data_IF_186441372844
#
_entry.id   IF_186441372844
#
_cell.length_a   1.000
_cell.length_b   1.000
_cell.length_c   1.000
_cell.angle_alpha   90.00
_cell.angle_beta   90.00
_cell.angle_gamma   90.00
#
_symmetry.space_group_name_H-M   'P 1'
#
loop_
_entity.id
_entity.type
_entity.pdbx_description
1 polymer ?
#
# COMPACT_ATOMS: atom_id res chain seq x y z
N UNK A 1 -7.42 -21.98 27.47
CA UNK A 1 -6.75 -21.25 26.62
C UNK A 1 -5.54 -20.91 26.74
N UNK A 2 -4.52 -21.71 26.02
CA UNK A 2 -2.88 -21.25 25.98
C UNK A 2 -3.16 -19.83 25.07
N UNK A 3 -2.49 -18.87 26.14
CA UNK A 3 -2.23 -17.76 25.79
C UNK A 3 -0.75 -17.82 25.40
N UNK A 4 -0.31 -18.40 24.32
CA UNK A 4 0.85 -18.50 23.68
C UNK A 4 1.30 -16.86 23.07
N UNK A 5 1.07 -16.20 24.49
CA UNK A 5 1.71 -14.68 24.42
C UNK A 5 2.95 -14.78 23.84
N UNK A 6 3.90 -15.48 24.07
CA UNK A 6 4.93 -15.87 23.60
C UNK A 6 5.58 -16.31 21.88
N UNK A 7 4.28 -16.83 21.10
CA UNK A 7 4.40 -17.27 19.51
C UNK A 7 4.76 -16.47 18.78
N UNK A 8 4.64 -15.12 19.16
CA UNK A 8 5.12 -13.88 17.82
C UNK A 8 6.47 -13.36 18.27
N UNK A 9 7.78 -13.59 18.58
CA UNK A 9 9.05 -12.92 18.82
C UNK A 9 9.51 -12.21 17.65
N UNK A 10 8.95 -12.60 16.39
CA UNK A 10 9.82 -12.30 15.28
C UNK A 10 8.83 -11.53 14.34
N UNK A 11 9.22 -10.40 13.54
CA UNK A 11 8.12 -10.03 12.56
C UNK A 11 7.57 -10.84 11.46
N UNK A 12 8.38 -11.81 11.39
CA UNK A 12 7.80 -13.00 10.67
C UNK A 12 7.01 -13.82 11.23
N UNK A 13 6.75 -14.18 12.37
CA UNK A 13 5.50 -14.59 13.40
C UNK A 13 4.51 -13.91 13.09
N UNK A 14 4.51 -12.37 13.46
CA UNK A 14 3.67 -11.48 13.23
C UNK A 14 2.73 -11.71 12.35
N UNK A 15 3.41 -11.66 10.78
CA UNK A 15 2.96 -11.66 9.45
C UNK A 15 2.25 -12.89 9.41
N UNK A 16 2.68 -14.11 9.61
CA UNK A 16 2.35 -15.64 9.44
C UNK A 16 0.65 -15.16 10.28
N UNK A 17 0.70 -14.53 11.54
CA UNK A 17 -0.56 -14.82 11.76
C UNK A 17 -1.73 -13.18 11.48
N UNK A 18 -1.26 -13.07 10.47
CA UNK A 18 -2.22 -11.61 10.01
C UNK A 18 -3.27 -12.02 9.08
N UNK A 19 -4.36 -12.02 9.41
CA UNK A 19 -5.37 -12.05 8.95
C UNK A 19 -5.57 -11.49 7.24
N UNK A 20 -4.67 -10.87 6.93
CA UNK A 20 -4.68 -9.79 5.72
C UNK A 20 -3.89 -10.67 4.43
N UNK A 21 -4.50 -10.58 3.42
CA UNK A 21 -4.33 -11.94 2.16
C UNK A 21 -3.28 -10.73 1.32
N UNK A 22 -2.93 -10.02 1.49
CA UNK A 22 -2.22 -8.85 0.81
C UNK A 22 -0.57 -9.10 1.13
N UNK A 23 -0.06 -8.97 0.94
CA UNK A 23 1.52 -8.81 1.00
C UNK A 23 2.07 -7.06 0.53
N UNK A 24 3.27 -6.84 1.28
CA UNK A 24 3.42 -5.84 0.58
C UNK A 24 3.65 -5.06 -0.73
N UNK A 25 3.91 -6.42 -1.87
CA UNK A 25 3.76 -5.91 -3.00
C UNK A 25 3.11 -6.26 -3.78
N UNK A 26 1.89 -6.38 -3.09
CA UNK A 26 0.77 -6.68 -3.88
C UNK A 26 -0.09 -5.02 -3.48
N UNK A 27 0.46 -4.65 -2.38
CA UNK A 27 -0.04 -2.96 -2.00
C UNK A 27 0.50 -2.24 -2.49
N UNK A 28 1.78 -2.46 -2.60
CA UNK A 28 2.05 -2.07 -3.92
C UNK A 28 1.79 -1.14 -5.42
N UNK A 29 1.35 -2.67 -6.03
CA UNK A 29 0.69 -2.52 -7.07
C UNK A 29 -0.80 -2.12 -7.12
N UNK A 30 -1.79 -2.18 -5.93
CA UNK A 30 -2.70 -1.59 -6.11
C UNK A 30 -3.27 0.02 -6.14
N UNK A 31 -1.81 0.83 -5.14
CA UNK A 31 -1.19 1.71 -4.88
C UNK A 31 -0.78 2.18 -6.18
N UNK A 32 0.14 1.91 -6.37
CA UNK A 32 0.60 2.67 -8.40
C UNK A 32 -0.92 2.62 -9.16
N UNK A 33 -1.47 1.42 -9.26
CA UNK A 33 -2.35 1.38 -10.60
C UNK A 33 -3.89 2.39 -9.79
N UNK A 34 -3.70 2.50 -8.54
CA UNK A 34 -4.65 3.72 -8.77
C UNK A 34 -3.93 4.98 -9.27
N UNK A 35 -2.82 5.65 -9.11
CA UNK A 35 -1.71 6.68 -9.13
C UNK A 35 -1.61 6.82 -10.57
N UNK A 36 -1.13 5.84 -11.32
CA UNK A 36 -1.19 6.08 -12.97
C UNK A 36 -3.12 6.36 -13.09
N UNK A 37 -3.92 5.69 -13.10
CA UNK A 37 -5.27 5.83 -13.64
C UNK A 37 -5.59 7.58 -13.11
N UNK A 38 -5.24 8.04 -12.62
CA UNK A 38 -5.58 9.26 -12.13
C UNK A 38 -4.74 10.08 -13.62
N UNK A 39 -3.89 9.92 -13.68
CA UNK A 39 -2.72 10.26 -15.30
C UNK A 39 -2.90 10.00 -16.51
N UNK A 40 -3.73 9.30 -16.80
CA UNK A 40 -4.01 8.31 -17.91
C UNK A 40 -5.10 7.35 -18.08
N UNK A 41 -6.10 7.64 -19.23
CA UNK A 41 -7.40 6.35 -19.08
C UNK A 41 -7.04 5.01 -18.70
N UNK A 42 -6.40 4.44 -19.05
CA UNK A 42 -5.44 2.87 -18.87
C UNK A 42 -4.35 2.44 -18.19
N UNK A 43 -3.92 1.57 -17.35
CA UNK A 43 -3.26 1.22 -16.80
C UNK A 43 -3.30 -0.12 -17.69
N UNK A 44 -1.75 -0.39 -18.39
CA UNK A 44 -1.04 -1.33 -18.65
C UNK A 44 -0.18 -2.23 -18.21
N UNK A 45 0.10 -3.26 -18.49
CA UNK A 45 1.99 -4.33 -18.19
C UNK A 45 2.68 -3.50 -17.92
N UNK A 46 3.33 -2.39 -18.99
CA UNK A 46 3.96 -2.53 -19.30
C UNK A 46 4.45 -0.55 -18.67
N UNK A 47 3.73 -0.38 -18.23
CA UNK A 47 3.56 0.92 -17.33
C UNK A 47 3.55 0.89 -16.13
N UNK A 48 2.66 -0.44 -15.97
CA UNK A 48 2.79 -0.49 -13.97
C UNK A 48 4.59 -0.82 -13.84
N UNK A 49 4.54 -2.05 -14.97
CA UNK A 49 5.88 -2.72 -14.57
C UNK A 49 7.50 -1.35 -14.15
N UNK A 50 7.16 -0.65 -15.24
CA UNK A 50 8.11 0.52 -15.39
C UNK A 50 8.04 1.28 -14.06
N UNK A 51 6.94 1.51 -13.57
CA UNK A 51 6.72 2.38 -12.67
C UNK A 51 7.16 2.07 -11.05
N UNK A 52 6.83 0.56 -11.16
CA UNK A 52 7.04 -0.40 -10.14
C UNK A 52 8.39 -0.82 -9.80
N UNK A 53 9.42 -0.63 -11.31
CA UNK A 53 10.98 -0.80 -11.07
C UNK A 53 11.11 -2.57 -11.33
N UNK A 54 10.21 -3.16 -11.88
CA UNK A 54 10.03 -4.57 -12.03
C UNK A 54 10.40 -5.02 -13.54
N UNK A 55 10.31 -6.60 -14.18
CA UNK A 55 10.10 -6.79 -14.92
C UNK A 55 8.25 -7.15 -15.34
N UNK A 56 8.17 -6.69 -16.83
CA UNK A 56 7.10 -7.17 -17.47
C UNK A 56 6.33 -8.96 -16.99
N UNK A 57 7.15 -9.84 -16.68
CA UNK A 57 6.83 -10.87 -16.83
C UNK A 57 6.72 -11.24 -15.28
N UNK A 58 7.45 -10.39 -14.43
CA UNK A 58 6.88 -10.11 -13.06
C UNK A 58 5.47 -9.50 -12.66
N UNK A 59 5.37 -8.29 -13.15
CA UNK A 59 3.98 -7.64 -13.10
C UNK A 59 3.04 -8.44 -13.72
N UNK A 60 3.08 -8.90 -14.83
CA UNK A 60 2.06 -9.81 -15.23
C UNK A 60 1.78 -10.81 -14.07
N UNK A 61 2.33 -11.63 -13.60
CA UNK A 61 2.13 -13.16 -12.24
C UNK A 61 1.94 -12.28 -11.45
N UNK A 62 1.70 -10.67 -10.81
CA UNK A 62 1.24 -10.54 -9.78
C UNK A 62 -0.12 -9.88 -10.22
N UNK A 63 -0.52 -9.58 -11.33
CA UNK A 63 -1.53 -9.33 -11.56
C UNK A 63 -2.40 -9.56 -11.89
N UNK A 64 -1.98 -10.97 -12.47
CA UNK A 64 -2.98 -12.31 -12.55
C UNK A 64 -3.39 -13.18 -11.17
N UNK A 65 -2.35 -13.01 -9.76
CA UNK A 65 -2.49 -13.42 -8.88
C UNK A 65 -3.70 -11.96 -8.19
N UNK A 66 -4.03 -11.00 -8.33
CA UNK A 66 -4.57 -10.13 -8.02
C UNK A 66 -5.90 -9.83 -8.71
N UNK A 67 -5.71 -10.50 -9.72
CA UNK A 67 -7.03 -10.48 -10.31
C UNK A 67 -7.74 -12.45 -9.85
N UNK A 68 -7.17 -13.24 -9.27
CA UNK A 68 -7.54 -14.18 -8.80
C UNK A 68 -7.85 -14.21 -7.38
N UNK A 69 -7.68 -12.98 -6.77
CA UNK A 69 -7.98 -12.63 -5.38
C UNK A 69 -9.06 -11.95 -5.92
N UNK A 70 -9.86 -11.04 -6.78
CA UNK A 70 -10.46 -10.41 -6.76
C UNK A 70 -10.39 -8.43 -6.52
N UNK A 71 -9.23 -8.20 -6.55
CA UNK A 71 -8.76 -7.23 -6.99
C UNK A 71 -8.40 -5.87 -7.78
N UNK A 72 -8.75 -6.66 -8.85
CA UNK A 72 -8.83 -6.24 -10.30
C UNK A 72 -9.10 -7.06 -11.32
N UNK A 73 -9.30 -6.95 -12.44
CA UNK A 73 -9.66 -7.45 -13.33
C UNK A 73 -8.58 -7.29 -14.36
N UNK A 74 -8.63 -8.41 -15.61
CA UNK A 74 -7.24 -8.34 -16.48
C UNK A 74 -7.61 -8.46 -17.33
N UNK A 75 -8.08 -7.15 -18.35
CA UNK A 75 -9.05 -7.62 -19.58
C UNK A 75 -8.23 -8.35 -20.87
N UNK A 76 -9.07 -8.71 -21.76
CA UNK A 76 -8.15 -8.52 -23.13
C UNK A 76 -7.99 -7.59 -24.18
N UNK A 77 -6.49 -7.39 -24.44
CA UNK A 77 -5.41 -6.60 -24.74
C UNK A 77 -4.52 -5.61 -23.41
N UNK A 78 -4.54 -6.56 -22.71
CA UNK A 78 -3.67 -5.91 -21.22
C UNK A 78 -4.23 -4.92 -20.38
N UNK A 79 -5.41 -4.35 -20.60
CA UNK A 79 -5.68 -2.98 -19.14
C UNK A 79 -6.43 -4.01 -18.41
N UNK A 80 -5.77 -3.14 -17.55
CA UNK A 80 -5.62 -3.62 -15.66
C UNK A 80 -7.15 -2.83 -15.51
N UNK A 81 -8.04 -3.25 -14.68
CA UNK A 81 -9.12 -2.57 -13.98
C UNK A 81 -9.41 -3.00 -12.78
N UNK A 82 -9.39 -2.23 -11.67
CA UNK A 82 -9.65 -2.29 -10.26
C UNK A 82 -11.37 -2.74 -10.14
N UNK A 83 -11.05 -3.85 -9.17
CA UNK A 83 -12.39 -3.84 -8.76
C UNK A 83 -12.73 -2.95 -7.65
N UNK A 84 -14.58 -2.64 -7.01
CA UNK A 84 -14.40 -2.30 -6.22
C UNK A 84 -13.80 -2.30 -4.87
N UNK A 85 -13.39 -3.53 -4.31
CA UNK A 85 -12.69 -3.78 -3.53
C UNK A 85 -10.98 -3.11 -3.61
N UNK A 86 -10.61 -3.46 -4.77
CA UNK A 86 -9.22 -3.43 -4.70
C UNK A 86 -8.85 -1.89 -5.01
N UNK A 87 -10.25 -0.94 -5.35
CA UNK A 87 -10.12 0.51 -5.66
C UNK A 87 -10.11 1.00 -4.01
N UNK A 88 -11.03 0.45 -3.24
CA UNK A 88 -11.07 0.70 -1.92
C UNK A 88 -9.61 0.37 -0.91
N UNK A 89 -9.24 -0.61 -1.25
CA UNK A 89 -7.43 -0.73 -0.71
C UNK A 89 -6.65 0.31 -1.30
N UNK A 90 -6.41 0.26 -2.60
CA UNK A 90 -5.26 1.05 -3.43
C UNK A 90 -5.73 2.77 -2.42
N UNK A 91 -7.11 3.20 -2.20
CA UNK A 91 -7.09 4.80 -2.04
C UNK A 91 -6.43 4.13 -0.72
N UNK A 92 -7.17 3.46 0.25
CA UNK A 92 -6.52 3.43 1.67
C UNK A 92 -5.08 3.70 1.35
N UNK A 93 -4.01 2.81 0.37
CA UNK A 93 -2.77 2.86 0.09
C UNK A 93 -2.19 4.71 0.59
N UNK A 94 -2.99 5.16 -1.04
CA UNK A 94 -2.43 6.31 -0.59
C UNK A 94 -2.62 7.60 0.40
N UNK A 95 -3.87 7.28 1.07
CA UNK A 95 -4.43 7.40 2.60
C UNK A 95 -2.79 7.23 3.49
N UNK A 96 -3.07 6.26 3.62
CA UNK A 96 -1.68 5.77 4.46
C UNK A 96 -0.12 6.42 4.19
N UNK A 97 0.14 6.62 3.12
CA UNK A 97 0.75 7.19 2.40
C UNK A 97 1.73 8.35 2.81
N UNK A 98 0.50 9.57 2.60
CA UNK A 98 0.16 10.76 2.54
C UNK A 98 0.07 10.83 4.55
N UNK A 99 -0.51 10.34 5.07
CA UNK A 99 -0.26 10.48 6.70
C UNK A 99 0.85 10.32 7.19
N UNK A 100 1.63 9.44 6.73
CA UNK A 100 3.41 8.86 7.33
C UNK A 100 4.29 10.06 6.71
N UNK A 101 4.22 10.37 5.67
CA UNK A 101 4.84 11.42 4.79
C UNK A 101 4.16 13.00 6.02
N UNK A 102 3.31 13.38 5.98
CA UNK A 102 3.56 14.43 6.55
C UNK A 102 3.17 14.57 8.12
N UNK A 103 3.23 13.15 8.94
CA UNK A 103 3.44 13.31 10.02
C UNK A 103 5.41 13.15 10.21
N UNK A 104 6.34 12.13 9.14
CA UNK A 104 7.46 12.30 9.46
C UNK A 104 8.51 13.89 8.92
N UNK A 105 7.35 14.51 7.88
CA UNK A 105 8.18 15.70 7.61
C UNK A 105 8.09 16.76 8.60
N UNK A 106 6.50 16.48 9.60
CA UNK A 106 6.55 17.41 10.96
C UNK A 106 7.48 17.05 11.59
N UNK A 107 7.50 15.80 12.12
CA UNK A 107 8.50 15.19 13.62
C UNK A 107 10.11 15.40 12.83
N UNK A 108 10.28 15.29 11.98
CA UNK A 108 12.05 15.64 11.57
C UNK A 108 12.30 17.12 10.72
N UNK A 109 11.10 17.95 11.06
CA UNK A 109 11.08 19.75 9.90
C UNK A 109 12.01 19.23 8.42
N UNK A 110 11.35 18.24 7.99
CA UNK A 110 11.58 18.24 6.42
C UNK A 110 10.86 18.44 5.76
N UNK A 111 10.93 18.33 4.72
CA UNK A 111 9.82 18.61 3.03
C UNK A 111 9.50 17.01 2.35
N UNK A 112 10.32 16.43 2.69
CA UNK A 112 10.37 14.99 1.85
C UNK A 112 11.26 13.72 2.90
N UNK A 113 10.13 12.53 3.44
CA UNK A 113 10.58 11.37 4.57
C UNK A 113 9.87 9.92 3.18
N UNK A 114 9.75 10.36 2.19
CA UNK A 114 9.29 9.03 1.21
C UNK A 114 9.94 7.77 1.25
N UNK A 115 11.33 7.89 1.52
CA UNK A 115 11.87 7.15 1.04
C UNK A 115 11.60 6.47 2.83
N UNK A 116 11.85 6.87 3.79
CA UNK A 116 11.17 6.20 5.33
C UNK A 116 10.22 5.51 4.76
N UNK A 117 8.68 6.68 4.30
CA UNK A 117 7.58 5.89 4.07
C UNK A 117 7.30 4.61 3.82
N UNK A 118 8.28 4.72 2.93
CA UNK A 118 8.02 3.28 1.44
C UNK A 118 8.67 2.13 2.32
N UNK A 119 9.73 2.01 3.07
CA UNK A 119 10.14 1.22 4.20
C UNK A 119 9.21 1.05 5.24
N UNK A 120 8.40 1.73 6.01
CA UNK A 120 7.98 1.10 7.47
C UNK A 120 5.94 1.15 6.47
N UNK A 121 5.56 2.21 5.47
CA UNK A 121 4.07 2.09 5.49
C UNK A 121 3.72 0.66 5.55
N UNK A 122 3.63 -0.46 4.96
CA UNK A 122 3.24 -1.76 4.62
C UNK A 122 2.93 -2.19 6.43
N UNK A 123 3.85 -1.53 7.26
CA UNK A 123 3.82 -2.73 8.67
C UNK A 123 3.57 -2.01 10.00
N UNK A 124 2.26 -0.88 9.39
CA UNK A 124 1.32 0.01 10.52
C UNK A 124 0.16 -0.54 10.23
N UNK A 125 -0.71 -0.68 11.11
CA UNK A 125 -2.14 -1.03 11.02
C UNK A 125 -3.02 0.26 10.93
N UNK A 126 -3.96 -0.10 10.60
CA UNK A 126 -5.00 1.00 10.49
C UNK A 126 -5.51 2.22 11.40
N UNK A 127 -5.73 1.73 12.42
CA UNK A 127 -5.72 2.27 13.82
C UNK A 127 -4.79 3.38 14.09
N UNK A 128 -3.31 2.97 13.71
CA UNK A 128 -2.60 3.65 13.83
C UNK A 128 -2.18 4.77 13.32
N UNK A 129 -2.26 4.29 12.15
CA UNK A 129 -2.96 5.59 10.88
C UNK A 129 -3.53 6.57 10.95
N UNK A 130 -4.74 6.08 11.56
CA UNK A 130 -5.91 7.10 11.79
C UNK A 130 -5.48 8.46 12.66
N UNK A 131 -4.36 7.90 14.07
CA UNK A 131 -4.06 8.38 14.81
C UNK A 131 -3.22 9.11 14.90
N UNK A 132 -1.88 8.76 13.92
CA UNK A 132 -1.24 9.56 13.52
C UNK A 132 -1.77 10.94 12.45
N UNK A 133 -2.76 10.50 12.05
CA UNK A 133 -3.46 11.95 10.85
C UNK A 133 -4.09 12.94 12.21
N UNK A 134 -4.90 12.45 13.02
CA UNK A 134 -4.97 13.01 14.49
C UNK A 134 -4.27 13.67 15.03
N UNK A 135 -2.94 13.17 14.92
CA UNK A 135 -2.00 13.41 15.73
C UNK A 135 -1.65 14.95 15.10
N UNK A 136 -1.29 14.53 13.75
CA UNK A 136 -0.80 15.59 12.94
C UNK A 136 -1.02 16.57 12.80
N UNK A 137 -2.31 16.85 12.69
CA UNK A 137 -3.87 18.00 12.41
C UNK A 137 -3.82 18.46 14.16
N UNK A 138 -3.17 18.48 15.06
CA UNK A 138 -3.44 18.41 16.36
C UNK A 138 -2.16 19.69 16.68
N UNK A 139 -0.42 18.66 16.24
CA UNK A 139 0.38 19.76 15.87
C UNK A 139 0.43 20.66 14.80
N UNK A 140 -0.05 20.58 14.02
CA UNK A 140 -0.66 21.91 13.00
C UNK A 140 -0.93 22.99 13.63
N UNK A 141 -1.68 22.29 15.06
CA UNK A 141 -2.92 23.67 15.42
C UNK A 141 -2.05 24.44 16.36
N UNK A 142 -1.01 24.05 16.60
CA UNK A 142 -0.58 24.40 17.86
C UNK A 142 0.93 25.25 17.14
N UNK A 143 0.82 25.52 15.99
CA UNK A 143 2.18 26.02 14.97
C UNK A 143 1.87 27.56 14.92
#
# INVERSE_FOLDING_TARGET
MNNDENAYFTFKGYQLNNDSNLTSSMEDYLEMIIRLKEKQPFVRINELANNLNVRPSSASKMVTKLSQECFLEYQKYGIITLTELGKQWGEYFIYRHQVLNNFLCLLNNSHNELEQVEKIEHFLNKKTIDNLALLTKELHNLQ
#
